data_IF_825105994093
#
_entry.id   IF_825105994093
#
_cell.length_a   1.000
_cell.length_b   1.000
_cell.length_c   1.000
_cell.angle_alpha   90.00
_cell.angle_beta   90.00
_cell.angle_gamma   90.00
#
_symmetry.space_group_name_H-M   'P 1'
#
loop_
_entity.id
_entity.type
_entity.pdbx_description
1 polymer ?
#
# COMPACT_ATOMS: atom_id res chain seq x y z
N UNK A 1 -15.38 -23.15 -6.28
CA UNK A 1 -15.00 -22.10 -5.83
C UNK A 1 -13.05 -22.20 -5.66
N UNK A 2 -12.31 -21.82 -6.36
CA UNK A 2 -11.17 -21.69 -5.89
C UNK A 2 -10.58 -21.39 -4.48
N UNK A 3 -9.95 -21.79 -3.73
CA UNK A 3 -9.49 -21.78 -2.39
C UNK A 3 -8.64 -20.51 -2.83
N UNK A 4 -8.67 -19.34 -2.08
CA UNK A 4 -7.26 -18.02 -2.31
C UNK A 4 -6.00 -18.77 -1.23
N UNK A 5 -5.13 -18.68 -2.07
CA UNK A 5 -3.89 -19.00 -1.67
C UNK A 5 -3.19 -17.90 -0.52
N UNK A 6 -2.69 -18.31 0.85
CA UNK A 6 -2.57 -18.02 1.59
C UNK A 6 -0.90 -18.45 1.97
N UNK A 7 -0.17 -17.00 1.55
CA UNK A 7 1.48 -18.03 2.34
C UNK A 7 1.85 -17.01 3.62
N UNK A 8 2.53 -18.09 4.56
CA UNK A 8 2.90 -17.49 5.37
C UNK A 8 4.65 -18.09 5.68
N UNK A 9 5.10 -17.09 6.33
CA UNK A 9 6.60 -17.16 6.88
C UNK A 9 7.14 -16.97 7.65
N UNK A 10 7.90 -17.45 8.26
CA UNK A 10 8.58 -17.00 9.84
C UNK A 10 9.74 -16.34 9.40
N UNK A 11 9.92 -15.15 9.60
CA UNK A 11 10.97 -14.34 9.74
C UNK A 11 12.26 -13.86 11.29
N UNK A 12 13.56 -13.09 10.94
CA UNK A 12 13.91 -12.99 11.51
C UNK A 12 14.13 -11.28 11.42
N UNK A 13 14.92 -10.28 12.84
CA UNK A 13 15.51 -8.88 12.09
C UNK A 13 16.45 -9.10 10.76
N UNK A 14 16.96 -10.07 10.68
CA UNK A 14 18.37 -9.61 10.05
C UNK A 14 17.71 -10.47 8.19
N UNK A 15 16.83 -11.38 8.00
CA UNK A 15 16.56 -11.63 6.69
C UNK A 15 15.03 -10.61 6.43
N UNK A 16 14.50 -10.42 7.37
CA UNK A 16 13.26 -9.42 6.84
C UNK A 16 12.76 -8.66 5.60
N UNK A 17 13.84 -8.59 5.19
CA UNK A 17 13.68 -7.68 3.77
C UNK A 17 13.29 -8.34 2.89
N UNK A 18 14.66 -9.56 2.89
CA UNK A 18 14.66 -10.61 1.68
C UNK A 18 13.58 -11.79 1.88
N UNK A 19 12.94 -11.69 3.01
CA UNK A 19 11.63 -12.56 3.51
C UNK A 19 10.65 -12.16 2.72
N UNK A 20 10.68 -10.68 2.20
CA UNK A 20 8.94 -10.52 2.00
C UNK A 20 9.07 -10.99 0.41
N UNK A 21 10.11 -10.62 -0.50
CA UNK A 21 10.59 -11.32 -1.82
C UNK A 21 10.36 -13.30 -1.89
N UNK A 22 10.07 -14.11 -0.84
CA UNK A 22 10.47 -15.53 -0.68
C UNK A 22 8.76 -15.32 -1.03
N UNK A 23 7.91 -14.36 0.57
CA UNK A 23 6.74 -14.53 0.87
C UNK A 23 5.75 -14.04 -0.37
N UNK A 24 6.48 -12.63 -1.06
CA UNK A 24 5.50 -12.40 -2.17
C UNK A 24 5.42 -14.09 -3.38
N UNK A 25 6.64 -14.27 -3.50
CA UNK A 25 6.50 -15.16 -4.70
C UNK A 25 5.63 -16.76 -3.88
N UNK A 26 5.63 -17.12 -3.17
CA UNK A 26 4.74 -18.00 -2.46
C UNK A 26 3.43 -18.03 -2.24
N UNK A 27 3.35 -16.55 -2.42
CA UNK A 27 1.93 -15.83 -2.56
C UNK A 27 1.27 -15.91 -3.97
N UNK A 28 2.33 -15.77 -4.75
CA UNK A 28 1.58 -15.88 -6.18
C UNK A 28 1.71 -14.84 -6.89
N UNK A 29 2.93 -13.57 -6.49
CA UNK A 29 2.20 -12.28 -6.71
C UNK A 29 2.62 -11.75 -8.05
N UNK A 30 3.40 -12.58 -8.62
CA UNK A 30 4.08 -12.97 -10.27
C UNK A 30 2.57 -13.32 -11.27
N UNK A 31 2.09 -13.85 -11.15
CA UNK A 31 1.05 -14.57 -11.50
C UNK A 31 -0.32 -13.92 -10.70
N UNK A 32 -0.56 -12.56 -9.93
CA UNK A 32 -1.84 -11.76 -9.83
C UNK A 32 -1.66 -10.23 -10.33
N UNK A 33 -0.79 -10.28 -10.29
CA UNK A 33 -0.14 -8.81 -11.22
C UNK A 33 0.14 -8.50 -12.61
N UNK A 34 0.06 -7.80 -13.28
CA UNK A 34 0.22 -7.21 -14.49
C UNK A 34 1.25 -6.31 -14.50
N UNK A 35 3.01 -6.59 -14.91
CA UNK A 35 3.71 -5.37 -15.13
C UNK A 35 4.05 -4.62 -16.27
N UNK A 36 2.44 -4.56 -17.13
CA UNK A 36 2.61 -3.87 -17.91
C UNK A 36 1.54 -2.42 -17.60
N UNK A 37 1.51 -2.30 -15.90
CA UNK A 37 0.09 -1.27 -15.89
C UNK A 37 1.17 -0.80 -14.34
N UNK A 38 0.82 0.39 -13.73
CA UNK A 38 0.85 1.15 -12.90
C UNK A 38 0.62 -0.09 -11.47
N UNK A 39 1.63 -0.28 -10.79
CA UNK A 39 1.28 -1.06 -9.38
C UNK A 39 1.20 -0.21 -8.19
N UNK A 40 0.29 0.09 -7.23
CA UNK A 40 -0.43 0.84 -6.23
C UNK A 40 0.22 -0.10 -4.82
N UNK A 41 1.28 0.97 -4.33
CA UNK A 41 1.74 0.35 -2.93
C UNK A 41 0.74 1.28 -1.91
N UNK A 42 -0.61 0.67 -1.42
CA UNK A 42 -1.10 1.41 -0.10
C UNK A 42 -0.45 0.72 0.84
N UNK A 43 0.65 1.87 1.67
CA UNK A 43 0.75 2.04 3.36
C UNK A 43 0.00 2.26 4.36
N UNK A 44 -0.22 1.72 5.66
CA UNK A 44 -0.74 1.89 6.70
C UNK A 44 -0.49 3.35 7.30
N UNK A 45 -0.84 4.26 7.33
CA UNK A 45 -0.52 4.93 8.86
C UNK A 45 -1.77 4.86 10.06
N UNK A 46 -1.94 4.04 11.00
CA UNK A 46 -3.39 4.70 11.44
C UNK A 46 -3.23 5.35 12.62
N UNK A 47 -1.57 6.07 12.82
CA UNK A 47 -1.06 6.97 13.64
C UNK A 47 0.03 7.59 13.05
N UNK A 48 -0.09 8.59 13.41
CA UNK A 48 0.76 9.60 12.74
C UNK A 48 2.34 9.29 13.83
N UNK A 49 2.28 8.59 15.14
CA UNK A 49 3.53 8.31 16.10
C UNK A 49 4.21 7.12 15.38
N UNK A 50 6.03 6.81 15.40
CA UNK A 50 6.07 5.59 15.63
C UNK A 50 5.10 4.77 15.97
N UNK A 51 4.64 4.06 15.64
CA UNK A 51 4.11 2.83 15.56
C UNK A 51 4.33 1.66 15.45
N UNK A 52 5.05 0.94 15.14
CA UNK A 52 5.02 -0.09 14.13
C UNK A 52 4.02 -1.35 14.57
N UNK A 53 3.31 -1.60 15.67
CA UNK A 53 2.31 -2.71 15.39
C UNK A 53 0.81 -1.88 15.12
N UNK A 54 0.71 -0.63 14.37
CA UNK A 54 -0.18 -0.67 13.69
C UNK A 54 -0.33 -0.01 12.42
N UNK A 55 1.03 0.98 11.92
CA UNK A 55 1.21 1.21 10.86
C UNK A 55 1.86 0.12 10.13
N UNK A 56 1.77 0.53 8.62
CA UNK A 56 3.35 -0.07 7.90
C UNK A 56 4.88 0.02 8.86
N UNK A 57 5.77 -0.89 8.79
CA UNK A 57 7.07 -0.69 8.91
C UNK A 57 8.43 -0.21 8.31
N UNK A 58 8.90 0.43 8.40
CA UNK A 58 9.75 0.65 6.89
C UNK A 58 10.55 -0.37 6.29
N UNK A 59 10.94 -1.52 7.37
CA UNK A 59 10.91 -2.67 6.42
C UNK A 59 10.33 -3.58 5.74
N UNK A 60 8.91 -3.64 6.20
CA UNK A 60 7.86 -3.81 5.36
C UNK A 60 7.87 -3.14 3.61
N UNK A 61 7.91 -1.81 3.82
CA UNK A 61 8.02 -1.16 2.75
C UNK A 61 8.89 -0.96 1.53
N UNK A 62 10.16 -1.48 2.16
CA UNK A 62 11.37 -1.74 1.84
C UNK A 62 11.00 -3.27 0.90
N UNK A 63 10.46 -3.78 1.82
CA UNK A 63 11.01 -5.61 1.41
C UNK A 63 9.75 -5.69 0.02
N UNK A 64 8.70 -5.16 0.41
CA UNK A 64 7.69 -4.76 -0.79
C UNK A 64 7.83 -4.69 -2.35
N UNK A 65 8.57 -3.16 -1.87
CA UNK A 65 9.31 -2.50 -3.39
C UNK A 65 10.25 -3.20 -3.70
N UNK A 66 11.44 -3.66 -3.14
CA UNK A 66 12.23 -4.84 -3.65
C UNK A 66 11.83 -5.80 -3.97
N UNK A 67 10.83 -6.67 -3.79
CA UNK A 67 10.10 -7.55 -4.16
C UNK A 67 9.95 -7.25 -5.62
N UNK A 68 8.60 -6.25 -5.86
CA UNK A 68 8.10 -5.68 -6.57
C UNK A 68 9.06 -5.55 -7.92
N UNK A 69 10.12 -5.02 -7.10
CA UNK A 69 10.96 -4.68 -8.32
C UNK A 69 11.95 -5.80 -9.16
N UNK A 70 12.01 -6.87 -8.28
CA UNK A 70 12.81 -7.81 -8.72
C UNK A 70 12.15 -8.70 -9.66
N UNK A 71 11.00 -8.60 -9.66
CA UNK A 71 9.55 -9.51 -10.56
C UNK A 71 9.37 -8.62 -11.87
N UNK A 72 10.03 -7.31 -11.66
CA UNK A 72 10.22 -6.87 -13.18
C UNK A 72 8.88 -5.50 -13.02
N UNK A 73 8.43 -5.52 -11.75
CA UNK A 73 7.03 -4.02 -11.39
C UNK A 73 8.01 -3.10 -11.19
N UNK A 74 8.02 -2.38 -12.39
CA UNK A 74 9.13 -0.74 -12.57
C UNK A 74 8.66 0.46 -12.05
N UNK A 75 7.02 0.10 -12.52
CA UNK A 75 6.03 1.34 -12.86
C UNK A 75 5.12 1.12 -11.18
N UNK A 76 5.91 1.95 -10.06
CA UNK A 76 5.07 1.56 -9.09
C UNK A 76 4.65 3.36 -8.46
N UNK A 77 4.00 3.12 -7.37
CA UNK A 77 3.35 4.57 -6.97
C UNK A 77 2.76 3.90 -5.49
N UNK A 78 3.25 4.90 -4.69
CA UNK A 78 3.07 4.67 -3.19
C UNK A 78 1.94 6.19 -2.83
N UNK A 79 0.49 5.18 -2.33
CA UNK A 79 -0.67 5.99 -1.94
C UNK A 79 -0.88 6.11 -0.64
N UNK A 80 -0.98 7.51 -0.57
CA UNK A 80 -1.14 7.14 1.34
C UNK A 80 -2.78 8.15 1.68
N UNK A 81 -3.46 7.99 2.61
CA UNK A 81 -4.68 8.33 3.17
C UNK A 81 -4.22 9.43 4.75
N UNK A 82 -5.41 10.17 4.39
CA UNK A 82 -5.74 11.26 5.42
C UNK A 82 -7.16 10.01 6.28
N UNK A 83 -6.92 9.73 7.26
CA UNK A 83 -7.97 9.48 8.51
C UNK A 83 -8.36 11.11 9.29
N UNK A 84 -9.16 11.04 9.95
CA UNK A 84 -9.78 11.48 11.13
C UNK A 84 -9.18 11.63 12.27
N UNK A 85 -8.27 10.85 12.56
CA UNK A 85 -7.05 10.85 13.88
C UNK A 85 -5.76 10.84 13.35
N UNK A 86 -5.18 10.67 11.66
CA UNK A 86 -3.98 11.32 11.48
C UNK A 86 -3.72 12.04 10.50
N UNK A 87 -2.61 12.68 11.28
CA UNK A 87 -1.95 13.95 9.87
C UNK A 87 -0.86 12.99 9.05
N UNK A 88 -1.64 12.68 8.01
CA UNK A 88 -0.56 11.73 7.17
C UNK A 88 0.99 12.68 6.74
N UNK A 89 1.14 13.65 6.53
CA UNK A 89 2.11 13.89 6.52
C UNK A 89 3.12 13.79 7.82
N UNK A 90 3.09 13.97 8.82
CA UNK A 90 3.52 13.76 9.87
C UNK A 90 3.99 12.09 9.92
N UNK A 91 2.86 11.53 10.03
CA UNK A 91 3.04 9.76 9.98
C UNK A 91 3.86 9.51 8.70
N UNK A 92 3.79 9.60 7.37
CA UNK A 92 5.04 9.56 6.79
C UNK A 92 6.34 10.23 7.26
N UNK A 93 6.70 11.04 7.84
CA UNK A 93 7.73 11.43 8.17
C UNK A 93 8.52 10.75 9.59
N UNK A 94 7.39 10.55 10.87
CA UNK A 94 7.86 9.67 11.52
C UNK A 94 8.18 8.26 11.92
N UNK A 95 7.26 7.41 10.87
CA UNK A 95 7.02 5.96 9.96
C UNK A 95 8.55 6.13 8.70
N UNK A 96 8.95 7.12 8.84
CA UNK A 96 10.30 7.02 7.64
C UNK A 96 10.05 6.27 6.30
N UNK A 97 8.72 6.84 5.38
CA UNK A 97 8.36 6.00 4.85
C UNK A 97 9.07 6.86 3.27
N UNK A 98 9.52 8.53 3.19
CA UNK A 98 10.32 9.00 2.34
C UNK A 98 11.78 8.75 2.24
N UNK A 99 12.36 8.22 3.22
CA UNK A 99 13.60 7.79 2.99
C UNK A 99 13.63 6.42 1.89
N UNK A 100 12.82 5.63 2.24
CA UNK A 100 12.88 4.56 1.29
C UNK A 100 12.48 4.78 0.42
N UNK A 101 10.76 5.16 0.59
CA UNK A 101 10.99 5.76 -1.34
C UNK A 101 11.92 6.39 -2.10
N UNK A 102 11.87 7.45 -1.79
CA UNK A 102 13.21 8.19 -2.45
C UNK A 102 14.45 7.06 -2.82
N UNK A 103 14.83 6.33 -2.19
CA UNK A 103 15.76 5.13 -2.35
C UNK A 103 15.34 4.53 -3.22
N UNK A 104 14.25 3.98 -3.75
CA UNK A 104 13.69 3.17 -4.59
C UNK A 104 12.80 4.05 -6.08
N UNK A 105 13.30 5.66 -6.16
CA UNK A 105 12.50 6.07 -7.03
C UNK A 105 10.91 6.04 -7.24
N UNK A 106 9.93 6.07 -6.14
CA UNK A 106 9.03 5.55 -6.04
C UNK A 106 7.98 6.71 -5.74
N UNK A 107 7.63 7.39 -6.36
CA UNK A 107 6.43 8.47 -6.19
C UNK A 107 5.34 8.16 -5.06
N UNK A 108 5.37 9.32 -4.38
CA UNK A 108 4.12 9.66 -3.37
C UNK A 108 2.80 10.06 -4.26
N UNK A 109 1.85 9.68 -3.50
CA UNK A 109 0.32 10.23 -4.28
C UNK A 109 -0.44 9.77 -2.74
N UNK A 110 -1.57 11.16 -2.83
CA UNK A 110 -2.58 11.19 -1.43
C UNK A 110 -3.68 10.97 -1.90
N UNK A 111 -4.42 10.62 -1.72
CA UNK A 111 -6.34 10.24 -1.50
C UNK A 111 -6.80 11.66 -1.34
N UNK A 112 -6.48 12.56 -0.80
CA UNK A 112 -6.85 13.88 0.02
C UNK A 112 -6.38 15.29 -0.88
N UNK A 113 -5.59 14.76 -1.42
CA UNK A 113 -5.26 16.04 -2.09
C UNK A 113 -5.85 15.89 -3.90
N UNK A 114 -5.91 17.22 -4.00
CA UNK A 114 -7.52 17.14 -4.97
C UNK A 114 -6.13 16.97 -6.50
N UNK A 115 -4.61 17.20 -6.59
CA UNK A 115 -3.81 17.29 -7.52
C UNK A 115 -3.97 15.55 -7.81
N UNK A 116 -4.02 14.71 -6.67
CA UNK A 116 -3.97 13.33 -6.88
C UNK A 116 -4.93 12.47 -6.87
N UNK A 117 -6.21 13.34 -7.07
CA UNK A 117 -7.44 12.42 -6.88
C UNK A 117 -8.33 12.52 -8.13
N UNK A 118 -9.00 11.95 -8.81
CA UNK A 118 -10.13 11.59 -9.56
C UNK A 118 -11.52 11.12 -9.20
N UNK A 119 -12.58 11.82 -9.30
CA UNK A 119 -13.68 11.92 -9.26
C UNK A 119 -14.32 10.60 -9.89
N UNK A 120 -14.94 9.75 -9.64
CA UNK A 120 -15.89 8.63 -10.37
C UNK A 120 -17.54 8.85 -10.26
N UNK A 121 -18.44 9.11 -10.72
CA UNK A 121 -19.47 8.62 -10.97
C UNK A 121 -19.74 7.70 -10.85
N UNK A 122 -20.20 6.98 -9.62
CA UNK A 122 -20.69 5.25 -9.20
C UNK A 122 -22.16 5.68 -9.13
N UNK A 123 -22.65 4.42 -9.63
CA UNK A 123 -24.20 4.38 -10.03
C UNK A 123 -24.07 2.97 -8.93
N UNK A 124 -24.71 2.61 -7.67
CA UNK A 124 -24.42 1.36 -6.77
C UNK A 124 -25.77 0.60 -7.64
N UNK A 125 -25.04 -0.50 -7.68
CA UNK A 125 -26.13 -1.75 -8.25
C UNK A 125 -27.47 -2.57 -7.14
N UNK A 126 -26.85 -2.29 -5.83
CA UNK A 126 -27.77 -2.51 -5.09
C UNK A 126 -28.60 -0.72 -4.19
N UNK A 127 -29.33 -1.39 -3.88
CA UNK A 127 -30.64 -0.17 -3.84
C UNK A 127 -30.35 0.31 -2.11
N UNK A 128 -29.23 -0.03 -1.47
CA UNK A 128 -29.06 0.77 0.34
C UNK A 128 -28.91 2.46 0.11
N UNK A 129 -29.94 2.44 0.75
CA UNK A 129 -31.01 3.80 1.14
C UNK A 129 -29.54 4.62 1.65
N UNK A 130 -28.75 3.62 2.66
CA UNK A 130 -27.52 4.51 3.73
C UNK A 130 -26.39 5.19 2.60
N UNK A 131 -26.14 3.88 1.58
CA UNK A 131 -24.96 4.72 0.32
C UNK A 131 -25.13 5.87 -0.57
N UNK A 132 -26.57 5.76 -0.56
CA UNK A 132 -26.87 7.22 -1.71
C UNK A 132 -27.09 8.46 -0.65
N UNK A 133 -27.03 8.29 0.71
CA UNK A 133 -26.54 9.60 1.49
C UNK A 133 -25.21 10.00 1.33
N UNK A 134 -24.74 9.33 2.02
CA UNK A 134 -22.91 9.42 1.77
C UNK A 134 -22.31 9.50 0.79
N UNK A 135 -23.08 9.28 -0.62
CA UNK A 135 -21.82 10.10 -1.98
C UNK A 135 -22.65 11.11 -2.76
N UNK A 136 -23.72 11.69 -1.84
CA UNK A 136 -24.70 13.29 -2.17
C UNK A 136 -24.18 14.38 -1.88
N UNK A 137 -23.87 14.53 -0.90
CA UNK A 137 -22.80 15.25 -0.08
C UNK A 137 -21.71 15.25 0.22
#
# INVERSE_FOLDING_TARGET
>A
MDKSKVAVLRTTPQTVVEDYHRLCQLAGMRQALDTSKTTIIKDNISWHLLYPGANTTPWQLEGTIQSLKAEGFNDLVCVHNKTVVTIADLGDRYNKFGPVLNKYGVPKKYNYKPEDMTWVRYQPKAKMLVLDKIFRD
#
